data_IF_369957786024
#
_entry.id   IF_369957786024
#
_cell.length_a   1.000
_cell.length_b   1.000
_cell.length_c   1.000
_cell.angle_alpha   90.00
_cell.angle_beta   90.00
_cell.angle_gamma   90.00
#
_symmetry.space_group_name_H-M   'P 1'
#
loop_
_entity.id
_entity.type
_entity.pdbx_description
1 polymer ?
#
# COMPACT_ATOMS: atom_id res chain seq x y z
N UNK A 1 81.33 0.59 46.78
CA UNK A 1 82.40 1.31 45.72
C UNK A 1 82.24 1.22 44.58
N UNK A 2 81.87 2.36 43.89
CA UNK A 2 81.96 3.83 43.80
C UNK A 2 81.38 4.53 42.94
N UNK A 3 80.56 5.62 43.20
CA UNK A 3 80.01 6.80 42.39
C UNK A 3 79.32 7.23 41.07
N UNK A 4 78.23 7.71 41.68
CA UNK A 4 77.50 8.81 41.30
C UNK A 4 78.24 9.89 40.23
N UNK A 5 77.64 9.60 39.27
CA UNK A 5 77.77 11.26 37.70
C UNK A 5 76.67 11.21 37.30
N UNK A 6 75.96 12.79 38.07
CA UNK A 6 74.60 13.35 37.71
C UNK A 6 74.86 13.72 36.09
N UNK A 7 73.94 14.24 34.84
CA UNK A 7 74.07 14.84 33.99
C UNK A 7 72.63 15.16 33.96
N UNK A 8 72.59 16.66 34.22
CA UNK A 8 71.39 17.45 33.47
C UNK A 8 71.44 17.77 32.25
N UNK A 9 70.26 17.30 31.62
CA UNK A 9 70.36 17.92 30.41
C UNK A 9 68.92 18.63 29.82
N UNK A 10 69.20 20.04 30.07
CA UNK A 10 68.13 20.89 29.20
C UNK A 10 67.74 20.62 28.01
N UNK A 11 66.61 19.96 27.90
CA UNK A 11 65.32 20.33 26.97
C UNK A 11 64.24 21.00 26.59
N UNK A 12 64.75 22.01 25.46
CA UNK A 12 63.69 23.12 25.20
C UNK A 12 62.09 22.56 24.68
N UNK A 13 60.97 23.47 25.54
CA UNK A 13 59.89 22.84 25.09
C UNK A 13 60.09 23.53 23.75
N UNK A 14 59.62 23.34 22.65
CA UNK A 14 58.79 23.88 20.98
C UNK A 14 57.74 23.47 21.09
N UNK A 15 56.38 23.89 21.96
CA UNK A 15 55.32 24.34 21.32
C UNK A 15 55.04 24.54 20.25
N UNK A 16 54.81 23.90 19.34
CA UNK A 16 54.11 23.47 18.23
C UNK A 16 52.55 23.56 18.34
N UNK A 17 51.96 24.59 17.95
CA UNK A 17 50.52 24.72 18.01
C UNK A 17 50.02 24.37 16.65
N UNK A 18 49.61 22.70 16.85
CA UNK A 18 48.91 22.38 15.44
C UNK A 18 47.55 23.37 15.90
N UNK A 19 47.25 24.05 15.38
CA UNK A 19 46.09 25.32 15.18
C UNK A 19 44.91 24.02 14.56
N UNK A 20 44.10 22.78 15.16
CA UNK A 20 42.91 22.12 14.58
C UNK A 20 41.76 22.78 13.72
N UNK A 21 41.91 23.31 12.17
CA UNK A 21 41.10 24.10 11.50
C UNK A 21 40.00 22.77 11.14
N UNK A 22 39.48 22.25 12.41
CA UNK A 22 37.94 21.76 11.54
C UNK A 22 37.01 22.88 11.61
N UNK A 23 36.93 23.25 10.14
CA UNK A 23 36.00 23.74 9.32
C UNK A 23 34.33 23.07 9.84
N UNK A 24 33.75 24.03 10.86
CA UNK A 24 32.04 23.62 11.29
C UNK A 24 31.49 22.83 10.39
N UNK A 25 31.74 22.21 10.65
CA UNK A 25 30.35 20.87 9.90
C UNK A 25 29.34 21.72 10.05
N UNK A 26 29.21 21.89 8.46
CA UNK A 26 27.57 22.72 8.44
C UNK A 26 26.16 22.33 9.14
N UNK A 27 25.83 22.14 10.02
CA UNK A 27 24.73 21.13 10.68
C UNK A 27 23.77 21.25 9.77
N UNK A 28 23.51 20.11 9.13
CA UNK A 28 22.42 20.03 7.99
C UNK A 28 21.97 20.04 8.09
N UNK A 29 20.91 21.38 7.48
CA UNK A 29 20.13 21.96 8.05
C UNK A 29 18.27 20.91 7.69
N UNK A 30 17.52 20.46 8.57
CA UNK A 30 16.65 18.97 8.70
C UNK A 30 15.34 19.43 7.67
N UNK A 31 15.12 18.75 7.20
CA UNK A 31 14.31 19.22 5.47
C UNK A 31 13.35 19.66 6.20
N UNK A 32 12.58 19.84 7.30
CA UNK A 32 11.50 20.14 8.01
C UNK A 32 11.60 21.80 8.41
N UNK A 33 13.44 22.03 7.90
CA UNK A 33 13.25 23.82 7.84
C UNK A 33 13.79 24.44 6.60
N UNK A 34 13.70 23.23 5.62
CA UNK A 34 14.18 24.04 3.93
C UNK A 34 12.68 24.06 3.08
N UNK A 35 12.80 25.62 2.64
CA UNK A 35 12.20 25.46 1.60
C UNK A 35 12.16 24.44 0.33
N UNK A 36 10.50 24.49 -0.24
CA UNK A 36 10.78 23.52 -1.45
C UNK A 36 11.55 23.35 -2.33
N UNK A 37 11.92 24.40 -3.25
CA UNK A 37 13.10 24.28 -4.19
C UNK A 37 14.55 24.36 -3.30
N UNK A 38 14.23 24.59 -2.10
CA UNK A 38 15.97 23.77 -1.29
C UNK A 38 15.96 22.23 -1.47
N UNK A 39 14.62 21.76 -1.20
CA UNK A 39 14.45 20.22 -0.98
C UNK A 39 14.39 20.17 -2.67
N UNK A 40 14.03 20.45 -3.31
CA UNK A 40 14.45 20.17 -5.43
C UNK A 40 15.86 20.03 -5.34
N UNK A 41 16.29 21.03 -5.17
CA UNK A 41 17.83 21.27 -5.29
C UNK A 41 19.14 20.45 -4.75
N UNK A 42 18.38 20.26 -3.45
CA UNK A 42 19.32 18.66 -2.69
C UNK A 42 18.67 17.48 -3.94
N UNK A 43 17.74 17.23 -4.14
CA UNK A 43 17.27 15.75 -4.92
C UNK A 43 18.08 15.81 -5.82
N UNK A 44 18.06 17.04 -6.74
CA UNK A 44 18.83 16.45 -7.88
C UNK A 44 20.01 15.66 -8.17
N UNK A 45 20.68 14.97 -9.46
CA UNK A 45 21.13 13.71 -8.90
C UNK A 45 21.43 12.94 -8.45
N UNK A 46 20.17 12.62 -7.29
CA UNK A 46 20.36 11.64 -6.63
C UNK A 46 19.81 10.20 -7.41
N UNK A 47 20.02 9.01 -6.47
CA UNK A 47 19.68 7.50 -7.10
C UNK A 47 18.64 7.40 -5.99
N UNK A 48 17.45 7.18 -6.15
CA UNK A 48 16.39 6.63 -5.00
C UNK A 48 15.53 5.44 -5.35
N UNK A 49 15.65 4.36 -4.25
CA UNK A 49 15.56 2.89 -4.62
C UNK A 49 14.00 3.25 -3.71
N UNK A 50 12.86 2.93 -4.59
CA UNK A 50 11.27 2.73 -4.46
C UNK A 50 11.45 1.14 -4.36
N UNK A 51 11.21 0.72 -3.23
CA UNK A 51 10.50 -0.73 -2.91
C UNK A 51 8.65 -0.59 -2.59
N UNK A 52 8.16 -1.45 -3.87
CA UNK A 52 6.22 -1.27 -4.75
C UNK A 52 6.34 -3.16 -4.45
N UNK A 53 5.38 -3.18 -4.77
CA UNK A 53 4.36 -4.53 -5.48
C UNK A 53 4.79 -4.19 -6.82
N UNK A 54 4.79 -5.53 -7.79
CA UNK A 54 5.55 -5.39 -8.89
C UNK A 54 4.60 -6.67 -9.68
N UNK A 55 3.90 -6.90 -9.20
CA UNK A 55 2.43 -8.31 -9.51
C UNK A 55 1.78 -7.91 -10.70
N UNK A 56 1.43 -6.10 -11.18
CA UNK A 56 0.55 -5.83 -12.13
C UNK A 56 1.61 -5.09 -13.28
N UNK A 57 1.21 -5.31 -14.68
CA UNK A 57 1.84 -5.04 -15.46
C UNK A 57 1.21 -3.68 -15.83
N UNK A 58 0.18 -3.21 -15.61
CA UNK A 58 0.05 -1.36 -15.76
C UNK A 58 0.56 -0.81 -14.84
N UNK A 59 0.54 -1.39 -13.38
CA UNK A 59 1.06 -0.49 -12.72
C UNK A 59 2.78 -0.30 -12.91
N UNK A 60 3.60 -1.70 -13.46
CA UNK A 60 4.64 -1.73 -13.76
C UNK A 60 5.15 -0.73 -14.87
N UNK A 61 3.71 -0.92 -15.92
CA UNK A 61 4.29 0.45 -17.01
C UNK A 61 4.14 1.79 -16.71
N UNK A 62 3.04 2.13 -15.60
CA UNK A 62 3.24 3.63 -15.13
C UNK A 62 4.27 3.88 -14.07
N UNK A 63 4.50 3.00 -13.31
CA UNK A 63 6.01 3.41 -12.92
C UNK A 63 6.79 3.52 -13.61
N UNK A 64 7.61 2.65 -14.62
CA UNK A 64 8.65 2.42 -15.40
C UNK A 64 8.37 3.57 -16.26
N UNK A 65 7.35 3.44 -17.08
CA UNK A 65 7.40 4.64 -18.85
C UNK A 65 7.00 5.76 -18.47
N UNK A 66 6.08 5.82 -17.36
CA UNK A 66 5.82 7.56 -16.83
C UNK A 66 6.50 7.83 -15.65
N UNK A 67 6.07 7.65 -14.63
CA UNK A 67 6.81 8.13 -13.26
C UNK A 67 8.24 8.27 -13.38
N UNK A 68 8.89 6.75 -13.80
CA UNK A 68 10.68 7.09 -13.90
C UNK A 68 11.05 8.12 -14.73
N UNK A 69 10.69 8.44 -16.12
CA UNK A 69 11.25 9.18 -16.75
C UNK A 69 10.91 11.03 -16.50
N UNK A 70 9.69 10.92 -16.71
CA UNK A 70 9.17 12.72 -16.05
C UNK A 70 10.01 13.21 -14.56
N UNK A 71 10.67 11.61 -13.36
CA UNK A 71 10.82 12.36 -12.19
C UNK A 71 12.53 12.79 -12.71
N UNK A 72 13.22 11.52 -13.69
CA UNK A 72 13.78 12.07 -14.46
C UNK A 72 14.89 13.26 -14.95
N UNK A 73 13.58 13.73 -16.28
CA UNK A 73 13.73 14.62 -16.77
C UNK A 73 13.28 16.08 -15.86
N UNK A 74 12.26 16.18 -15.13
CA UNK A 74 11.88 17.46 -14.16
C UNK A 74 12.92 17.20 -13.04
N UNK A 75 13.28 16.58 -12.74
CA UNK A 75 13.67 16.55 -11.65
C UNK A 75 16.02 16.21 -11.73
N UNK A 76 15.71 15.97 -12.60
CA UNK A 76 17.00 14.82 -12.92
C UNK A 76 17.40 13.54 -11.49
N UNK A 77 16.53 13.26 -10.87
CA UNK A 77 16.38 11.97 -10.28
C UNK A 77 16.38 10.57 -10.59
N UNK A 78 17.27 9.95 -10.60
CA UNK A 78 17.01 8.42 -10.94
C UNK A 78 16.29 7.33 -10.28
N UNK A 79 15.27 7.24 -10.31
CA UNK A 79 14.51 5.84 -10.29
C UNK A 79 14.62 4.75 -10.09
N UNK A 80 15.59 3.71 -9.01
CA UNK A 80 15.06 2.42 -9.25
C UNK A 80 14.27 1.61 -8.52
N UNK A 81 13.57 0.77 -9.18
CA UNK A 81 12.11 0.52 -8.71
C UNK A 81 12.52 -1.18 -8.12
N UNK A 82 12.07 -1.67 -7.51
CA UNK A 82 12.32 -3.23 -6.83
C UNK A 82 11.09 -3.48 -5.97
N UNK A 83 11.18 -4.59 -6.43
CA UNK A 83 10.06 -5.56 -5.85
C UNK A 83 10.10 -6.47 -4.45
N UNK A 84 9.14 -5.83 -3.76
CA UNK A 84 8.79 -6.06 -2.35
C UNK A 84 7.21 -5.23 -1.87
N UNK A 85 6.64 -5.64 -0.91
CA UNK A 85 5.59 -5.25 -0.38
C UNK A 85 5.45 -6.01 1.48
N UNK A 86 4.63 -5.61 1.86
CA UNK A 86 4.35 -6.22 3.45
C UNK A 86 5.34 -7.01 3.88
N UNK A 87 5.16 -7.74 4.71
CA UNK A 87 6.53 -8.71 5.31
C UNK A 87 8.23 -8.30 4.47
N UNK A 88 8.00 -8.33 3.82
CA UNK A 88 8.95 -8.04 2.77
C UNK A 88 10.17 -6.82 3.57
N UNK A 89 8.90 -5.81 3.60
CA UNK A 89 9.25 -4.62 3.43
C UNK A 89 10.13 -4.47 4.94
N UNK A 90 9.48 -4.75 6.07
CA UNK A 90 9.14 -4.97 6.86
C UNK A 90 10.57 -5.92 7.85
N UNK A 91 10.88 -6.96 7.22
CA UNK A 91 11.80 -7.59 7.36
C UNK A 91 13.23 -6.95 6.93
N UNK A 92 12.80 -6.41 5.84
CA UNK A 92 14.51 -5.56 4.94
C UNK A 92 14.56 -4.40 6.17
N UNK A 93 13.85 -3.29 6.76
CA UNK A 93 13.63 -2.54 7.65
C UNK A 93 14.67 -3.22 9.19
N UNK A 94 13.88 -4.27 9.66
CA UNK A 94 13.98 -4.48 10.49
C UNK A 94 15.57 -5.27 11.10
N UNK A 95 16.24 -6.05 9.66
CA UNK A 95 17.07 -6.18 9.63
C UNK A 95 18.27 -4.99 9.46
N UNK A 96 18.06 -4.00 9.05
CA UNK A 96 18.51 -2.64 9.19
C UNK A 96 19.07 -2.42 10.18
N UNK A 97 17.63 -2.33 10.81
CA UNK A 97 18.28 -1.55 12.39
C UNK A 97 18.91 -2.56 12.90
N UNK A 98 18.63 -3.79 12.72
CA UNK A 98 19.33 -4.54 13.22
C UNK A 98 20.94 -4.27 13.40
N UNK A 99 21.08 -4.60 12.69
CA UNK A 99 22.54 -4.70 11.76
C UNK A 99 23.34 -2.89 12.12
N UNK A 100 22.27 -2.25 12.67
CA UNK A 100 22.96 -0.84 13.01
C UNK A 100 23.56 0.14 11.66
N UNK A 101 22.78 -0.36 10.57
CA UNK A 101 23.01 0.59 9.37
C UNK A 101 22.69 2.09 9.79
N UNK A 102 23.65 3.07 9.03
CA UNK A 102 23.11 4.18 9.15
C UNK A 102 22.62 5.08 7.59
N UNK A 103 22.63 4.33 6.87
CA UNK A 103 21.84 4.43 6.10
C UNK A 103 21.11 2.63 5.05
N UNK A 104 19.87 2.92 4.28
CA UNK A 104 19.23 1.86 4.20
C UNK A 104 19.20 1.90 2.61
N UNK A 105 19.01 0.94 1.99
CA UNK A 105 19.32 0.23 0.68
C UNK A 105 18.10 0.30 0.09
N UNK A 106 16.66 1.05 0.60
CA UNK A 106 15.36 1.12 0.34
C UNK A 106 15.46 2.95 0.62
N UNK A 107 14.83 3.18 0.11
CA UNK A 107 14.51 5.00 0.51
C UNK A 107 13.27 5.53 0.87
N UNK A 108 12.17 4.78 -0.73
CA UNK A 108 10.59 4.83 -0.74
C UNK A 108 10.33 3.53 -0.84
N UNK A 109 8.76 3.51 0.27
CA UNK A 109 8.05 2.12 -0.25
C UNK A 109 6.79 2.63 -0.08
N UNK A 110 6.11 1.63 -1.11
CA UNK A 110 4.82 1.33 -1.42
C UNK A 110 4.49 0.76 0.03
N UNK A 111 3.74 1.56 1.01
CA UNK A 111 3.35 0.46 2.01
C UNK A 111 1.62 0.62 2.47
N UNK A 112 1.24 0.17 3.44
CA UNK A 112 -0.50 -0.23 3.52
C UNK A 112 -1.00 -0.74 5.03
N UNK A 113 -1.44 -0.66 5.89
CA UNK A 113 -1.76 -0.61 7.09
C UNK A 113 -1.03 -1.72 8.10
N UNK A 114 -1.27 -2.90 7.88
CA UNK A 114 0.01 -3.19 8.68
C UNK A 114 1.03 -3.31 8.46
N UNK A 115 1.37 -3.07 7.17
CA UNK A 115 2.92 -2.58 6.86
C UNK A 115 3.60 -1.33 8.11
N UNK A 116 1.98 -0.40 7.57
CA UNK A 116 2.60 1.13 8.02
C UNK A 116 2.63 1.19 9.85
N UNK A 117 1.85 0.30 10.15
CA UNK A 117 1.70 -0.35 11.58
C UNK A 117 3.21 -0.49 12.13
N UNK A 118 3.75 -1.74 11.68
CA UNK A 118 4.82 -2.36 12.20
C UNK A 118 6.04 -1.43 11.74
N UNK A 119 6.21 -0.64 11.19
CA UNK A 119 6.86 0.12 10.78
C UNK A 119 6.71 1.35 11.71
N UNK A 120 5.52 1.57 12.24
CA UNK A 120 6.14 2.94 13.09
C UNK A 120 6.55 2.13 14.40
N UNK A 121 6.09 1.04 15.03
CA UNK A 121 6.45 0.06 16.27
C UNK A 121 7.59 0.23 16.40
N UNK A 122 8.64 -0.55 15.15
CA UNK A 122 10.16 -0.65 15.04
C UNK A 122 10.64 0.95 14.81
N UNK A 123 9.81 2.05 14.84
CA UNK A 123 10.36 3.28 14.25
C UNK A 123 11.13 3.64 12.83
N UNK A 124 10.94 3.10 12.20
CA UNK A 124 11.80 2.50 10.64
C UNK A 124 11.04 3.75 9.60
N UNK A 125 10.18 3.81 9.77
CA UNK A 125 9.59 5.18 9.02
C UNK A 125 10.27 6.96 9.29
N UNK A 126 11.17 7.67 8.16
CA UNK A 126 11.04 9.06 8.32
C UNK A 126 9.90 9.70 8.66
N UNK A 127 9.67 11.06 9.49
CA UNK A 127 8.52 11.58 9.41
C UNK A 127 8.34 12.35 10.68
N UNK A 128 7.25 13.63 10.69
CA UNK A 128 6.09 13.73 9.23
C UNK A 128 7.07 14.61 8.28
N UNK A 129 6.40 14.37 7.11
CA UNK A 129 6.73 15.20 6.06
C UNK A 129 6.48 15.31 4.85
N UNK A 130 4.97 14.56 5.16
CA UNK A 130 3.93 14.72 3.89
C UNK A 130 3.58 16.42 3.72
N UNK A 131 2.95 17.10 5.08
CA UNK A 131 2.61 18.41 4.76
C UNK A 131 3.63 19.31 4.34
N UNK A 132 4.13 19.11 4.23
CA UNK A 132 5.77 19.94 3.46
C UNK A 132 5.16 19.76 1.96
N UNK A 133 4.76 19.34 1.35
CA UNK A 133 4.57 18.38 -0.04
C UNK A 133 3.81 19.61 -0.60
N UNK A 134 4.22 20.71 -1.69
CA UNK A 134 3.47 21.43 -2.66
C UNK A 134 1.78 20.90 -2.75
N UNK A 135 1.73 19.38 -3.25
CA UNK A 135 0.54 19.29 -3.89
C UNK A 135 -0.25 18.20 -2.44
N UNK A 136 0.26 18.01 -1.64
CA UNK A 136 -0.44 17.70 -0.48
C UNK A 136 -2.14 18.33 0.01
N UNK A 137 -1.77 20.03 -0.42
CA UNK A 137 -2.78 20.80 0.17
C UNK A 137 -3.98 19.95 -1.06
N UNK A 138 -3.97 19.82 -1.84
CA UNK A 138 -5.14 18.84 -2.65
C UNK A 138 -5.80 17.79 -1.65
N UNK A 139 -4.78 17.26 -0.93
CA UNK A 139 -6.08 16.06 -0.42
C UNK A 139 -6.40 16.36 0.53
N UNK A 140 -7.59 15.11 0.78
CA UNK A 140 -8.29 15.79 2.00
C UNK A 140 -8.23 14.40 3.11
N UNK A 141 -7.48 15.01 4.00
CA UNK A 141 -6.91 14.04 5.12
C UNK A 141 -8.04 13.59 5.91
N UNK A 142 -8.62 14.82 6.10
CA UNK A 142 -9.84 14.61 6.73
C UNK A 142 -11.01 13.62 6.87
N UNK A 143 -11.08 13.09 5.02
CA UNK A 143 -11.57 11.62 4.90
C UNK A 143 -10.93 11.02 5.29
N UNK A 144 -11.75 9.86 6.55
CA UNK A 144 -11.34 8.83 6.87
C UNK A 144 -11.01 7.70 5.99
N UNK A 145 -10.97 7.17 4.89
CA UNK A 145 -10.77 6.40 3.91
C UNK A 145 -9.20 6.84 3.31
N UNK A 146 -8.77 8.24 3.39
CA UNK A 146 -7.57 8.78 2.80
C UNK A 146 -6.21 9.25 3.72
N UNK A 147 -7.34 9.81 5.29
CA UNK A 147 -6.25 10.09 6.85
C UNK A 147 -6.21 9.14 7.46
N UNK A 148 -6.56 8.08 7.52
CA UNK A 148 -6.59 6.80 8.35
C UNK A 148 -6.16 6.06 7.70
N UNK A 149 -4.90 4.68 7.95
CA UNK A 149 -5.10 3.59 7.45
C UNK A 149 -4.65 2.77 8.49
N UNK A 150 -5.84 1.84 8.10
CA UNK A 150 -5.91 0.62 9.43
C UNK A 150 -5.91 0.87 10.43
N UNK A 151 -7.39 2.13 10.72
CA UNK A 151 -7.88 2.87 12.17
C UNK A 151 -6.46 3.64 12.44
N UNK A 152 -5.19 3.71 12.08
CA UNK A 152 -4.30 4.46 12.34
C UNK A 152 -4.15 6.00 11.68
N UNK A 153 -3.99 6.90 12.32
CA UNK A 153 -3.71 8.06 11.72
C UNK A 153 -2.67 8.28 11.37
N UNK A 154 -2.65 8.44 9.54
CA UNK A 154 -1.35 8.53 8.80
C UNK A 154 -0.14 9.72 9.61
N UNK A 155 -0.20 11.14 10.23
CA UNK A 155 0.72 11.46 11.41
C UNK A 155 1.56 12.27 10.14
N UNK A 156 1.43 12.54 8.99
CA UNK A 156 2.44 12.71 8.10
C UNK A 156 3.50 11.89 7.64
N UNK A 157 3.75 10.64 8.52
CA UNK A 157 4.67 9.55 8.33
C UNK A 157 4.88 8.61 6.90
N UNK A 158 3.09 8.96 6.85
CA UNK A 158 3.26 8.38 5.17
C UNK A 158 2.44 9.20 4.25
N UNK A 159 2.51 8.91 2.45
CA UNK A 159 1.86 9.65 1.73
C UNK A 159 0.50 9.42 1.13
N UNK A 160 -0.77 9.56 1.28
CA UNK A 160 -1.77 8.77 0.63
C UNK A 160 -1.51 9.31 -1.09
N UNK A 161 -1.53 8.21 -2.09
CA UNK A 161 -1.40 8.16 -3.47
C UNK A 161 -2.22 7.53 -4.24
N UNK A 162 -2.85 6.68 -4.15
CA UNK A 162 -4.32 5.98 -4.04
C UNK A 162 -5.18 5.20 -3.26
N UNK A 163 -6.51 5.50 -3.86
CA UNK A 163 -7.87 5.13 -3.01
C UNK A 163 -8.76 3.96 -3.97
N UNK A 164 -8.99 3.09 -3.36
CA UNK A 164 -9.69 1.70 -4.09
C UNK A 164 -11.06 1.09 -3.25
N UNK A 165 -11.94 0.48 -3.34
CA UNK A 165 -12.68 -0.33 -3.01
C UNK A 165 -12.57 -1.56 -3.73
N UNK A 166 -12.73 -2.62 -2.32
CA UNK A 166 -12.34 -4.15 -2.88
C UNK A 166 -13.70 -4.52 -4.06
N UNK A 167 -13.85 -5.03 -5.06
CA UNK A 167 -14.77 -5.42 -5.81
C UNK A 167 -14.50 -7.22 -6.51
N UNK A 168 -15.93 -7.63 -6.51
CA UNK A 168 -15.86 -9.07 -6.32
C UNK A 168 -16.00 -9.18 -8.71
N UNK A 169 -15.25 -9.90 -9.33
CA UNK A 169 -15.43 -9.84 -10.92
C UNK A 169 -15.97 -11.23 -10.73
N UNK A 170 -16.65 -11.46 -12.04
CA UNK A 170 -17.66 -12.22 -12.18
C UNK A 170 -18.30 -12.19 -13.69
N UNK A 171 -18.48 -13.23 -14.67
CA UNK A 171 -18.55 -13.11 -16.13
C UNK A 171 -20.43 -13.27 -16.34
N UNK A 172 -21.06 -12.92 -16.83
CA UNK A 172 -22.54 -12.78 -17.01
C UNK A 172 -23.12 -13.80 -17.53
N UNK A 173 -22.19 -14.52 -18.48
CA UNK A 173 -23.02 -15.34 -19.37
C UNK A 173 -22.77 -16.63 -18.45
N UNK A 174 -21.58 -16.97 -17.43
CA UNK A 174 -21.85 -17.59 -16.88
C UNK A 174 -22.91 -17.42 -15.25
N UNK A 175 -22.73 -16.50 -14.63
CA UNK A 175 -23.50 -16.12 -13.36
C UNK A 175 -24.23 -14.60 -13.48
N UNK A 176 -25.34 -14.92 -14.41
CA UNK A 176 -25.98 -13.54 -14.66
C UNK A 176 -26.52 -13.30 -13.10
N UNK A 177 -26.74 -13.73 -12.21
CA UNK A 177 -27.23 -13.45 -10.92
C UNK A 177 -26.13 -13.83 -10.37
N UNK A 178 -25.14 -13.19 -9.94
CA UNK A 178 -23.77 -13.17 -8.87
C UNK A 178 -24.27 -13.14 -7.42
N UNK A 179 -23.72 -13.93 -6.50
CA UNK A 179 -24.04 -14.21 -4.79
C UNK A 179 -23.64 -12.58 -4.60
N UNK A 180 -24.73 -11.45 -3.78
CA UNK A 180 -24.68 -10.32 -3.17
C UNK A 180 -24.10 -10.54 -1.51
N UNK A 181 -24.02 -11.51 -0.90
CA UNK A 181 -23.59 -11.69 0.39
C UNK A 181 -22.99 -13.19 0.44
N UNK A 182 -22.65 -13.11 1.81
CA UNK A 182 -22.27 -14.73 1.83
C UNK A 182 -22.83 -16.13 1.81
N UNK A 183 -24.21 -15.71 2.51
CA UNK A 183 -25.27 -17.16 2.36
C UNK A 183 -25.35 -17.64 0.85
N UNK A 184 -25.60 -16.21 0.27
CA UNK A 184 -25.58 -16.07 -1.22
C UNK A 184 -24.65 -17.26 -1.90
N UNK A 185 -23.51 -16.56 -1.24
CA UNK A 185 -22.17 -16.89 -2.22
C UNK A 185 -21.93 -18.86 -1.54
N UNK A 186 -22.71 -19.31 -0.15
CA UNK A 186 -22.44 -20.80 0.53
C UNK A 186 -23.44 -21.20 -0.83
N UNK A 187 -24.60 -20.75 -0.53
CA UNK A 187 -25.35 -21.47 -1.87
C UNK A 187 -25.20 -21.57 -3.13
N UNK A 188 -24.96 -20.99 -3.72
CA UNK A 188 -23.34 -20.92 -5.46
C UNK A 188 -22.35 -21.77 -4.83
N UNK A 189 -21.97 -21.34 -4.16
CA UNK A 189 -20.90 -22.87 -4.10
C UNK A 189 -21.28 -24.44 -3.98
N UNK A 190 -22.51 -24.75 -3.36
CA UNK A 190 -23.02 -25.40 -3.23
C UNK A 190 -23.35 -26.09 -4.33
N UNK A 191 -24.03 -25.13 -5.17
CA UNK A 191 -24.99 -26.01 -6.76
C UNK A 191 -23.66 -25.75 -7.55
N UNK A 192 -22.11 -25.50 -7.64
CA UNK A 192 -21.01 -24.50 -8.87
C UNK A 192 -20.04 -25.68 -7.76
N UNK A 193 -19.42 -26.25 -7.33
CA UNK A 193 -18.65 -26.68 -6.75
C UNK A 193 -17.06 -26.81 -7.55
N UNK A 194 -16.65 -25.53 -6.71
CA UNK A 194 -15.02 -25.84 -7.03
C UNK A 194 -15.01 -24.54 -8.12
N UNK A 195 -15.66 -23.59 -8.61
CA UNK A 195 -15.85 -22.32 -9.12
C UNK A 195 -15.46 -21.08 -8.21
N UNK A 196 -15.00 -21.14 -6.68
CA UNK A 196 -15.09 -20.02 -6.49
C UNK A 196 -13.74 -20.59 -5.71
N UNK A 197 -12.49 -19.91 -5.33
CA UNK A 197 -11.86 -19.58 -4.05
C UNK A 197 -11.45 -18.57 -3.62
N UNK A 198 -10.15 -18.22 -2.46
CA UNK A 198 -10.37 -17.01 -1.87
C UNK A 198 -8.46 -17.27 -1.98
N UNK A 199 -7.83 -16.36 -2.21
CA UNK A 199 -6.14 -16.37 -2.71
C UNK A 199 -5.35 -15.71 -0.84
N UNK A 200 -4.28 -16.11 -0.41
CA UNK A 200 -3.32 -16.55 0.59
C UNK A 200 -2.99 -14.98 0.85
N UNK A 201 -2.92 -13.97 0.32
CA UNK A 201 -2.41 -12.58 0.62
C UNK A 201 -3.61 -11.77 0.75
N UNK A 202 -2.51 -10.36 0.95
CA UNK A 202 -3.59 -8.95 0.90
C UNK A 202 -4.89 -8.92 -0.08
N UNK A 203 -5.47 -9.39 -0.85
CA UNK A 203 -6.59 -9.39 -1.42
C UNK A 203 -7.60 -10.67 -0.75
N UNK A 204 -7.29 -11.85 -0.15
CA UNK A 204 -8.11 -12.62 0.04
C UNK A 204 -8.40 -12.47 1.45
N UNK A 205 -6.79 -11.51 2.17
CA UNK A 205 -7.58 -11.27 3.79
C UNK A 205 -8.00 -10.07 3.46
N UNK A 206 -8.25 -9.01 2.81
CA UNK A 206 -9.40 -8.50 2.63
C UNK A 206 -10.59 -8.20 2.40
N UNK A 207 -11.01 -9.62 1.60
CA UNK A 207 -12.38 -10.55 1.44
C UNK A 207 -12.28 -10.94 2.78
N UNK A 208 -11.82 -11.75 3.49
CA UNK A 208 -12.06 -12.41 4.93
C UNK A 208 -12.46 -11.12 6.13
N UNK A 209 -11.63 -9.83 5.79
CA UNK A 209 -11.66 -8.72 6.68
C UNK A 209 -13.44 -7.86 6.61
N UNK A 210 -13.88 -8.11 5.47
CA UNK A 210 -15.08 -8.00 5.04
C UNK A 210 -16.28 -8.78 5.31
N UNK A 211 -15.91 -10.17 5.27
CA UNK A 211 -16.50 -11.00 6.13
C UNK A 211 -16.85 -11.32 7.12
N UNK A 212 -15.86 -10.99 8.31
CA UNK A 212 -15.83 -10.67 9.68
C UNK A 212 -16.51 -9.44 10.26
N UNK A 213 -16.60 -8.37 9.40
CA UNK A 213 -17.68 -7.39 9.55
C UNK A 213 -18.96 -7.66 9.40
N UNK A 214 -19.65 -8.52 8.50
CA UNK A 214 -20.71 -8.57 7.88
C UNK A 214 -21.14 -9.80 9.04
N UNK A 215 -20.55 -10.34 9.90
CA UNK A 215 -20.77 -11.73 10.59
C UNK A 215 -21.14 -10.63 12.07
N UNK A 216 -20.20 -9.89 12.44
CA UNK A 216 -19.88 -8.69 13.49
C UNK A 216 -21.62 -7.84 13.55
N UNK A 217 -22.43 -7.75 12.11
CA UNK A 217 -23.56 -7.31 11.76
C UNK A 217 -22.97 -5.98 11.79
N UNK A 218 -21.88 -5.42 10.90
CA UNK A 218 -21.42 -4.62 10.71
C UNK A 218 -20.05 -3.69 10.83
N UNK A 219 -19.84 -2.31 10.28
CA UNK A 219 -17.98 -2.08 11.15
C UNK A 219 -18.09 -1.63 12.03
N UNK A 220 -19.81 -0.84 12.66
CA UNK A 220 -19.18 -0.23 13.65
C UNK A 220 -19.28 -1.09 14.85
N UNK A 221 -19.00 -2.30 14.49
CA UNK A 221 -19.16 -3.89 15.66
C UNK A 221 -17.70 -3.96 16.21
N UNK A 222 -16.19 -3.95 15.17
CA UNK A 222 -14.69 -3.82 14.84
C UNK A 222 -14.43 -2.58 15.11
N UNK A 223 -14.95 -1.56 14.96
CA UNK A 223 -14.30 -0.10 14.87
C UNK A 223 -13.18 0.04 15.91
N UNK A 224 -12.64 0.89 15.60
CA UNK A 224 -11.34 1.27 16.78
C UNK A 224 -10.11 0.62 16.72
N UNK A 225 -9.42 0.72 17.70
CA UNK A 225 -8.36 -0.52 18.24
C UNK A 225 -8.67 -1.85 17.93
N UNK A 226 -7.64 -2.73 17.83
CA UNK A 226 -8.10 -4.18 18.17
C UNK A 226 -8.83 -4.60 19.65
N UNK A 227 -9.37 -4.95 19.48
CA UNK A 227 -10.02 -5.87 20.81
C UNK A 227 -10.09 -7.72 20.44
N UNK A 228 -9.33 -8.08 21.56
CA UNK A 228 -9.12 -9.70 21.22
C UNK A 228 -10.51 -10.20 22.03
N UNK A 229 -11.61 -9.56 22.92
CA UNK A 229 -12.65 -9.86 23.57
C UNK A 229 -13.41 -9.61 21.76
N UNK A 230 -13.83 -9.10 21.16
CA UNK A 230 -14.53 -8.71 19.91
C UNK A 230 -14.58 -10.02 19.25
N UNK A 231 -12.97 -10.20 19.06
CA UNK A 231 -12.33 -10.93 18.24
C UNK A 231 -12.97 -12.37 18.08
N UNK A 232 -12.37 -12.84 19.42
CA UNK A 232 -12.45 -13.99 20.01
C UNK A 232 -13.97 -14.27 19.89
N UNK A 233 -14.79 -13.45 19.57
CA UNK A 233 -16.41 -13.05 19.96
C UNK A 233 -17.05 -13.79 18.36
N UNK A 234 -16.35 -13.26 17.42
CA UNK A 234 -16.70 -13.29 16.13
C UNK A 234 -15.70 -14.34 14.87
N UNK A 235 -14.76 -14.29 15.41
CA UNK A 235 -13.79 -15.07 14.26
C UNK A 235 -14.30 -16.68 14.03
N UNK A 236 -14.62 -17.32 15.70
CA UNK A 236 -14.78 -18.56 15.30
C UNK A 236 -16.01 -18.94 14.07
N UNK A 237 -17.22 -17.80 14.57
CA UNK A 237 -18.33 -17.64 13.59
C UNK A 237 -17.86 -17.95 11.84
N UNK A 238 -17.05 -16.96 11.81
CA UNK A 238 -16.08 -16.43 10.26
C UNK A 238 -15.20 -18.05 9.81
N UNK A 239 -14.93 -19.00 10.47
CA UNK A 239 -13.74 -20.20 10.42
C UNK A 239 -15.32 -20.98 10.50
N UNK A 240 -16.16 -20.92 11.44
CA UNK A 240 -16.99 -22.17 10.66
C UNK A 240 -17.86 -22.18 10.06
N UNK A 241 -18.12 -20.47 9.38
CA UNK A 241 -18.33 -20.45 7.53
C UNK A 241 -17.54 -20.91 6.40
N UNK A 242 -16.60 -20.47 6.62
CA UNK A 242 -15.47 -20.98 5.96
C UNK A 242 -15.29 -22.70 6.02
N UNK A 243 -15.21 -23.14 7.12
CA UNK A 243 -15.06 -24.52 7.16
C UNK A 243 -16.39 -25.35 6.44
N UNK A 244 -17.72 -24.61 6.21
CA UNK A 244 -18.87 -24.90 5.47
C UNK A 244 -18.36 -24.74 4.28
N UNK A 245 -17.99 -24.02 3.69
CA UNK A 245 -17.79 -23.37 2.67
C UNK A 245 -16.63 -24.24 1.39
N UNK A 246 -14.92 -24.69 2.67
CA UNK A 246 -14.32 -25.05 2.02
C UNK A 246 -14.68 -26.25 1.13
N UNK A 247 -15.41 -27.72 1.48
CA UNK A 247 -15.00 -28.19 0.33
C UNK A 247 -15.83 -28.01 -1.16
N UNK A 248 -16.37 -26.79 -0.71
CA UNK A 248 -17.29 -26.36 -2.39
C UNK A 248 -16.11 -25.22 -2.83
N UNK A 249 -15.02 -25.22 -2.26
CA UNK A 249 -14.06 -24.23 -3.03
C UNK A 249 -13.17 -24.86 -3.97
N UNK A 250 -12.63 -24.08 -5.21
CA UNK A 250 -11.45 -24.87 -5.86
C UNK A 250 -10.80 -26.18 -5.39
N UNK A 251 -10.35 -27.20 -6.17
CA UNK A 251 -9.82 -28.43 -4.96
C UNK A 251 -10.47 -28.47 -4.06
N UNK A 252 -11.39 -28.72 -3.64
CA UNK A 252 -12.21 -29.06 -2.30
C UNK A 252 -11.27 -28.18 -1.27
N UNK A 253 -10.92 -27.36 -1.80
CA UNK A 253 -10.38 -26.31 -0.33
C UNK A 253 -8.93 -27.00 -0.05
N UNK A 254 -8.18 -28.11 -0.86
CA UNK A 254 -7.11 -28.22 -0.25
C UNK A 254 -5.92 -27.83 -0.54
N UNK A 255 -6.11 -26.68 -1.87
CA UNK A 255 -5.24 -25.54 -2.08
C UNK A 255 -6.29 -24.28 -2.25
N UNK A 256 -4.75 -23.00 -2.34
CA UNK A 256 -5.48 -21.94 -2.07
C UNK A 256 -4.45 -21.02 -3.18
N UNK A 257 -4.72 -19.82 -3.89
CA UNK A 257 -3.93 -19.58 -4.53
C UNK A 257 -3.07 -18.21 -3.86
N UNK A 258 -1.90 -17.99 -4.57
CA UNK A 258 -0.74 -17.23 -3.21
C UNK A 258 -1.12 -15.98 -3.99
N UNK A 259 -2.00 -15.43 -4.75
CA UNK A 259 -2.22 -13.96 -4.49
C UNK A 259 -3.49 -13.52 -5.80
N UNK A 260 -3.88 -12.67 -6.34
CA UNK A 260 -4.89 -12.32 -7.49
C UNK A 260 -4.40 -12.51 -8.32
N UNK A 261 -3.24 -12.51 -8.77
CA UNK A 261 -2.62 -12.29 -10.06
C UNK A 261 -3.20 -13.84 -10.73
N UNK A 262 -2.92 -14.98 -9.88
CA UNK A 262 -3.30 -16.36 -10.23
C UNK A 262 -4.64 -16.74 -10.20
N UNK A 263 -5.82 -16.03 -9.69
CA UNK A 263 -6.75 -15.78 -9.48
C UNK A 263 -7.61 -15.69 -10.63
N UNK A 264 -6.49 -14.03 -11.51
CA UNK A 264 -6.74 -13.77 -12.20
C UNK A 264 -7.14 -14.62 -13.42
N UNK A 265 -5.84 -15.39 -13.87
CA UNK A 265 -5.63 -16.02 -14.61
C UNK A 265 -6.73 -17.34 -14.86
N UNK A 266 -6.79 -17.99 -13.42
CA UNK A 266 -8.08 -19.38 -13.48
C UNK A 266 -9.54 -18.36 -13.86
N UNK A 267 -9.85 -17.39 -13.48
CA UNK A 267 -10.93 -16.61 -13.66
C UNK A 267 -11.10 -17.07 -15.00
N UNK A 268 -9.98 -16.29 -15.93
CA UNK A 268 -9.64 -15.57 -17.81
C UNK A 268 -10.08 -16.85 -17.94
N UNK A 269 -9.25 -18.42 -17.73
CA UNK A 269 -9.47 -19.26 -18.25
C UNK A 269 -11.24 -20.26 -17.99
N UNK A 270 -12.08 -19.53 -17.19
CA UNK A 270 -12.97 -20.58 -16.85
C UNK A 270 -12.77 -21.12 -15.75
N UNK A 271 -11.85 -21.19 -14.92
CA UNK A 271 -11.48 -22.39 -13.63
C UNK A 271 -12.60 -21.68 -12.95
N UNK A 272 -12.62 -20.68 -12.11
CA UNK A 272 -13.45 -19.86 -11.70
C UNK A 272 -14.36 -18.96 -11.93
N UNK A 273 -15.02 -18.92 -11.73
CA UNK A 273 -16.78 -18.21 -11.72
C UNK A 273 -16.41 -16.73 -11.50
N UNK A 274 -15.30 -16.34 -10.17
CA UNK A 274 -15.23 -15.32 -9.93
C UNK A 274 -13.92 -14.96 -9.80
N UNK A 275 -13.28 -14.06 -9.55
CA UNK A 275 -12.23 -13.71 -9.55
C UNK A 275 -12.19 -11.92 -8.52
N UNK A 276 -11.34 -11.65 -7.82
CA UNK A 276 -11.29 -10.52 -6.68
C UNK A 276 -10.77 -9.59 -6.92
N UNK A 277 -10.41 -8.34 -6.63
CA UNK A 277 -9.31 -6.96 -6.67
C UNK A 277 -9.99 -5.80 -5.73
N UNK A 278 -8.62 -5.66 -4.96
CA UNK A 278 -8.82 -3.99 -4.43
C UNK A 278 -8.71 -3.55 -4.54
N UNK A 279 -8.36 -3.08 -6.49
CA UNK A 279 -9.07 -2.18 -7.38
C UNK A 279 -10.45 -1.93 -8.44
N UNK A 280 -11.23 -1.47 -8.01
CA UNK A 280 -12.69 -1.84 -8.28
C UNK A 280 -12.22 -1.36 -9.87
N UNK A 281 -11.49 -0.81 -10.01
CA UNK A 281 -11.69 -0.37 -12.35
C UNK A 281 -10.95 -2.30 -12.28
N UNK A 282 -10.21 -2.56 -12.01
CA UNK A 282 -9.22 -3.77 -12.45
C UNK A 282 -10.07 -5.05 -13.61
N UNK A 283 -11.51 -4.99 -13.44
CA UNK A 283 -11.85 -5.74 -14.45
C UNK A 283 -12.11 -4.45 -15.59
N UNK A 284 -12.25 -3.66 -15.64
CA UNK A 284 -11.82 -3.03 -17.07
C UNK A 284 -10.52 -2.98 -17.72
N UNK A 285 -9.39 -2.92 -16.94
CA UNK A 285 -7.84 -3.12 -17.09
C UNK A 285 -7.94 -4.49 -17.83
N UNK A 286 -8.32 -5.36 -17.60
CA UNK A 286 -8.32 -7.04 -17.63
C UNK A 286 -9.20 -6.81 -18.90
N UNK A 287 -10.02 -6.91 -19.28
CA UNK A 287 -10.73 -6.75 -20.37
C UNK A 287 -10.29 -5.62 -21.39
N UNK A 288 -9.59 -4.43 -21.18
CA UNK A 288 -8.76 -4.12 -22.31
C UNK A 288 -7.86 -4.44 -22.97
N UNK A 289 -7.30 -5.52 -21.79
CA UNK A 289 -5.97 -6.21 -22.10
C UNK A 289 -5.87 -7.51 -22.49
N UNK A 290 -7.82 -7.88 -22.98
CA UNK A 290 -7.93 -8.93 -23.05
C UNK A 290 -7.43 -10.23 -22.70
N UNK A 291 -7.10 -10.18 -21.55
CA UNK A 291 -7.23 -10.90 -20.28
C UNK A 291 -8.91 -11.33 -19.76
N UNK A 292 -9.34 -10.72 -19.28
CA UNK A 292 -10.73 -10.97 -19.06
C UNK A 292 -12.11 -10.76 -20.66
N UNK A 293 -13.04 -11.45 -20.72
CA UNK A 293 -14.17 -11.63 -21.50
C UNK A 293 -15.06 -9.92 -21.19
N UNK A 294 -15.48 -9.73 -22.13
CA UNK A 294 -16.18 -8.76 -22.63
C UNK A 294 -17.36 -8.88 -21.71
N UNK A 295 -17.69 -9.96 -21.42
CA UNK A 295 -18.97 -10.55 -20.07
C UNK A 295 -18.44 -10.17 -18.79
N UNK A 296 -17.39 -10.03 -18.49
CA UNK A 296 -16.86 -10.09 -17.19
C UNK A 296 -17.51 -8.36 -16.34
N UNK A 297 -17.60 -8.35 -15.14
CA UNK A 297 -18.22 -7.25 -14.38
C UNK A 297 -17.92 -7.46 -13.22
N UNK A 298 -17.51 -5.65 -12.51
CA UNK A 298 -17.00 -5.93 -11.18
C UNK A 298 -18.20 -5.56 -10.55
N UNK A 299 -18.35 -5.93 -9.20
CA UNK A 299 -19.28 -5.46 -8.25
C UNK A 299 -19.21 -5.57 -6.48
N UNK A 300 -19.69 -5.02 -5.75
CA UNK A 300 -19.66 -4.88 -4.55
C UNK A 300 -20.42 -5.78 -3.91
N UNK A 301 -20.72 -6.24 -2.68
CA UNK A 301 -21.55 -7.32 -2.00
C UNK A 301 -22.23 -6.09 -1.12
N UNK A 302 -23.50 -6.67 -1.03
CA UNK A 302 -24.40 -6.03 -0.62
C UNK A 302 -24.17 -5.36 1.11
N UNK A 303 -23.46 -6.16 2.00
CA UNK A 303 -22.89 -5.97 3.42
C UNK A 303 -21.47 -4.84 3.32
N UNK A 304 -21.27 -4.47 1.88
CA UNK A 304 -20.10 -3.86 1.82
C UNK A 304 -18.95 -4.41 1.22
N UNK A 305 -18.13 -3.30 1.29
CA UNK A 305 -16.48 -4.08 1.05
C UNK A 305 -15.39 -3.19 0.99
N UNK A 306 -14.32 -3.43 1.58
CA UNK A 306 -13.60 -2.88 2.05
C UNK A 306 -12.65 -1.83 1.27
N UNK A 307 -12.48 -0.71 1.70
CA UNK A 307 -12.43 0.80 0.89
C UNK A 307 -10.97 0.92 1.63
N UNK A 308 -9.70 1.33 0.80
CA UNK A 308 -9.05 1.55 1.61
C UNK A 308 -7.57 2.76 0.76
N UNK A 309 -6.89 3.33 1.28
CA UNK A 309 -6.02 3.94 0.34
C UNK A 309 -4.76 3.16 0.32
N UNK A 310 -3.20 3.53 -0.38
CA UNK A 310 -2.35 2.98 -0.43
C UNK A 310 -1.46 3.83 -0.26
N UNK A 311 -0.14 3.88 0.20
CA UNK A 311 0.81 4.97 0.72
C UNK A 311 1.88 4.55 0.09
N UNK A 312 2.67 5.72 0.60
CA UNK A 312 4.18 6.37 0.29
C UNK A 312 4.52 6.61 1.51
N UNK A 313 5.59 5.36 2.06
CA UNK A 313 6.78 5.71 3.56
C UNK A 313 8.29 5.79 2.90
N UNK A 314 8.64 7.05 4.04
CA UNK A 314 10.41 7.21 3.70
C UNK A 314 11.40 6.18 4.78
N UNK A 315 11.51 5.32 4.38
CA UNK A 315 12.77 4.92 5.23
C UNK A 315 13.44 5.85 6.01
N UNK A 316 13.77 5.35 7.71
CA UNK A 316 14.02 6.62 8.55
C UNK A 316 15.51 6.61 7.97
N UNK A 317 16.35 6.09 7.55
CA UNK A 317 17.83 6.04 7.25
C UNK A 317 18.16 5.93 6.16
N UNK A 318 16.87 6.36 5.04
CA UNK A 318 17.06 6.74 3.89
C UNK A 318 18.21 7.88 3.43
N UNK A 319 19.28 8.20 2.64
CA UNK A 319 20.35 9.12 2.14
C UNK A 319 19.86 10.35 1.18
N UNK A 320 18.51 9.36 0.84
CA UNK A 320 17.41 10.00 0.19
C UNK A 320 16.29 10.61 0.03
N UNK A 321 16.27 11.28 1.37
CA UNK A 321 14.96 11.80 1.91
C UNK A 321 14.16 13.06 1.10
N UNK A 322 15.08 13.76 0.43
CA UNK A 322 14.79 14.86 -0.11
C UNK A 322 14.07 14.34 -1.84
N UNK A 323 14.86 13.10 -2.31
CA UNK A 323 14.43 13.14 -3.44
C UNK A 323 12.92 11.79 -3.49
N UNK A 324 13.02 11.56 -2.19
CA UNK A 324 11.80 10.56 -1.98
C UNK A 324 10.67 11.63 -1.36
N UNK A 325 10.29 13.08 -0.86
CA UNK A 325 9.69 13.83 -1.04
C UNK A 325 9.49 14.25 -2.76
N UNK A 326 10.13 14.52 -3.34
CA UNK A 326 10.35 15.19 -4.65
C UNK A 326 9.37 14.42 -5.63
N UNK A 327 9.57 12.94 -5.49
CA UNK A 327 9.33 11.46 -5.97
C UNK A 327 7.77 11.71 -5.47
N UNK A 328 7.49 12.03 -4.35
CA UNK A 328 6.05 11.54 -3.53
C UNK A 328 5.44 12.69 -4.24
N UNK A 329 5.53 13.78 -4.10
CA UNK A 329 5.10 15.12 -4.49
C UNK A 329 4.41 14.79 -5.81
N UNK A 330 5.56 14.56 -6.88
CA UNK A 330 5.22 13.97 -7.99
C UNK A 330 4.15 13.32 -8.66
N UNK A 331 4.41 12.08 -8.04
CA UNK A 331 2.87 11.26 -7.78
C UNK A 331 1.45 11.42 -7.21
N UNK A 332 1.69 12.38 -6.57
CA UNK A 332 0.42 12.96 -5.97
C UNK A 332 -0.04 14.29 -7.15
N UNK A 333 0.84 14.78 -7.75
CA UNK A 333 0.34 15.89 -8.68
C UNK A 333 -0.79 16.10 -9.16
N UNK A 334 -1.45 16.72 -9.26
CA UNK A 334 -2.78 16.52 -10.75
C UNK A 334 -2.83 15.81 -11.47
N UNK A 335 -1.67 16.08 -12.35
CA UNK A 335 -1.48 15.38 -13.28
C UNK A 335 -1.08 13.98 -13.22
N UNK A 336 -0.47 13.47 -12.90
CA UNK A 336 -0.02 12.18 -12.65
C UNK A 336 -1.55 11.47 -11.29
N UNK A 337 -1.94 12.12 -10.43
CA UNK A 337 -3.30 11.90 -10.37
C UNK A 337 -4.11 11.33 -11.45
N UNK A 338 -4.65 12.39 -12.55
CA UNK A 338 -5.23 12.00 -13.82
C UNK A 338 -5.08 10.95 -14.64
N UNK A 339 -3.85 10.64 -15.05
CA UNK A 339 -3.31 9.89 -15.71
C UNK A 339 -3.51 8.64 -15.05
N UNK A 340 -3.21 8.35 -14.01
CA UNK A 340 -3.31 6.90 -13.40
C UNK A 340 -4.69 6.59 -13.10
N UNK A 341 -5.53 7.91 -13.01
CA UNK A 341 -7.01 7.00 -12.94
C UNK A 341 -8.04 6.42 -14.61
N UNK A 342 -6.91 6.71 -15.30
CA UNK A 342 -7.33 6.27 -16.66
C UNK A 342 -7.72 4.50 -16.63
N UNK A 343 -8.28 4.21 -17.13
CA UNK A 343 -8.97 2.69 -17.21
C UNK A 343 -8.08 1.94 -17.97
N UNK A 344 -7.58 2.72 -19.17
CA UNK A 344 -6.74 1.85 -19.78
C UNK A 344 -5.08 2.19 -19.58
N UNK A 345 -4.65 2.87 -18.21
CA UNK A 345 -3.65 2.91 -17.99
C UNK A 345 -3.46 2.81 -16.57
N UNK A 346 -4.17 2.24 -15.85
CA UNK A 346 -4.03 1.43 -14.47
C UNK A 346 -5.70 1.73 -13.77
N UNK A 347 -6.34 2.64 -13.81
CA UNK A 347 -7.94 2.73 -13.52
C UNK A 347 -8.09 3.32 -11.82
N UNK A 348 -6.60 3.42 -10.98
CA UNK A 348 -6.59 3.56 -9.55
C UNK A 348 -7.04 4.84 -9.02
N UNK A 349 -7.85 4.79 -8.06
CA UNK A 349 -8.48 6.10 -7.79
C UNK A 349 -7.70 7.34 -7.03
N UNK A 350 -7.89 8.34 -7.44
CA UNK A 350 -7.28 9.77 -6.50
C UNK A 350 -7.22 9.78 -4.96
N UNK A 351 -6.44 10.27 -4.23
CA UNK A 351 -6.63 10.52 -3.31
C UNK A 351 -6.73 12.40 -3.25
N UNK A 352 -7.23 13.02 -4.47
CA UNK A 352 -6.77 14.51 -4.28
C UNK A 352 -8.40 14.72 -3.99
N UNK A 353 -8.94 15.90 -3.76
CA UNK A 353 -10.58 16.54 -3.61
C UNK A 353 -10.59 17.38 -4.68
N UNK A 354 -11.71 16.83 -5.58
CA UNK A 354 -11.87 17.86 -6.78
C UNK A 354 -11.97 19.02 -6.20
N UNK A 355 -12.72 19.51 -4.68
CA UNK A 355 -12.85 20.73 -4.83
C UNK A 355 -11.84 21.64 -4.43
N UNK A 356 -10.13 21.53 -3.98
CA UNK A 356 -9.40 21.30 -3.18
C UNK A 356 -8.55 21.92 -4.55
N UNK A 357 -8.75 21.63 -5.62
CA UNK A 357 -8.19 21.30 -7.30
C UNK A 357 -8.78 22.60 -7.96
N UNK A 358 -7.32 23.11 -8.53
CA UNK A 358 -7.73 24.09 -9.82
C UNK A 358 -8.98 23.83 -10.36
N UNK A 359 -9.30 25.00 -11.15
CA UNK A 359 -10.68 24.81 -11.52
C UNK A 359 -10.49 23.87 -13.01
N UNK A 360 -9.46 24.03 -13.56
CA UNK A 360 -9.28 23.40 -15.24
C UNK A 360 -8.96 21.95 -14.50
N UNK A 361 -8.58 21.62 -13.52
CA UNK A 361 -8.13 20.05 -13.44
C UNK A 361 -9.21 19.16 -12.88
N UNK A 362 -10.24 20.04 -12.17
CA UNK A 362 -11.55 19.89 -11.25
C UNK A 362 -12.37 19.18 -12.52
N UNK A 363 -11.89 20.06 -13.84
CA UNK A 363 -12.92 19.62 -14.93
C UNK A 363 -12.13 18.38 -15.67
N UNK A 364 -10.95 18.63 -15.76
CA UNK A 364 -10.68 17.43 -16.64
C UNK A 364 -10.91 15.98 -16.24
N UNK A 365 -10.92 15.80 -14.23
CA UNK A 365 -11.04 15.20 -13.54
C UNK A 365 -12.74 14.66 -13.70
N UNK A 366 -13.22 15.72 -13.89
CA UNK A 366 -14.97 15.36 -13.84
C UNK A 366 -15.45 14.19 -15.62
N UNK A 367 -14.21 14.55 -16.70
CA UNK A 367 -14.42 14.38 -17.55
C UNK A 367 -13.19 13.47 -18.15
N UNK A 368 -13.44 12.51 -16.80
CA UNK A 368 -12.15 10.83 -17.10
C UNK A 368 -13.47 10.07 -18.34
N UNK A 369 -12.91 9.82 -19.04
CA UNK A 369 -13.52 7.93 -19.72
C UNK A 369 -14.11 7.52 -18.54
N UNK A 370 -15.67 7.10 -19.08
CA UNK A 370 -16.43 6.12 -18.23
C UNK A 370 -15.73 5.16 -17.94
N UNK A 371 -15.84 4.14 -16.93
CA UNK A 371 -15.44 2.65 -16.65
C UNK A 371 -16.61 2.31 -17.36
N UNK A 372 -16.45 1.00 -18.00
CA UNK A 372 -17.27 0.32 -18.79
C UNK A 372 -18.08 -1.01 -18.32
N UNK A 373 -17.12 -1.73 -17.52
CA UNK A 373 -17.38 -3.24 -16.83
C UNK A 373 -17.23 -2.75 -15.68
N UNK A 374 -16.44 -2.34 -14.76
CA UNK A 374 -16.46 -1.91 -13.44
C UNK A 374 -17.94 -1.09 -12.80
N UNK A 375 -18.40 -1.05 -11.39
CA UNK A 375 -19.34 0.10 -10.99
C UNK A 375 -18.91 1.09 -11.13
N UNK A 376 -19.69 1.83 -11.16
CA UNK A 376 -19.16 3.63 -10.85
C UNK A 376 -19.33 3.58 -9.75
N UNK A 377 -18.02 4.41 -8.60
CA UNK A 377 -18.12 4.87 -7.75
C UNK A 377 -18.90 5.41 -6.70
N UNK A 378 -19.67 6.39 -7.82
CA UNK A 378 -20.92 6.87 -6.53
C UNK A 378 -21.44 5.82 -6.20
N UNK A 379 -21.77 4.65 -6.97
CA UNK A 379 -22.66 4.05 -6.74
C UNK A 379 -22.62 2.81 -5.66
N UNK A 380 -21.14 2.79 -5.46
CA UNK A 380 -20.51 1.84 -4.81
C UNK A 380 -20.73 2.62 -3.08
N UNK A 381 -20.22 3.58 -3.13
CA UNK A 381 -19.64 4.59 -2.04
C UNK A 381 -20.32 4.35 -0.78
N UNK A 382 -21.72 4.22 -1.00
CA UNK A 382 -22.44 3.49 0.29
C UNK A 382 -22.32 1.80 0.77
N UNK A 383 -21.56 1.30 0.26
CA UNK A 383 -21.29 0.24 0.34
C UNK A 383 -19.75 0.43 0.92
N UNK A 384 -19.10 1.37 1.07
CA UNK A 384 -17.67 1.22 1.11
C UNK A 384 -17.42 0.85 2.75
N UNK A 385 -16.54 -0.07 2.98
CA UNK A 385 -16.22 -0.49 4.80
C UNK A 385 -14.79 0.49 5.28
N UNK A 386 -14.51 0.94 6.18
CA UNK A 386 -13.58 0.99 6.98
C UNK A 386 -12.15 -0.08 7.09
N UNK A 387 -11.46 0.21 6.67
CA UNK A 387 -10.67 -0.69 7.04
C UNK A 387 -10.71 -1.44 8.79
N UNK A 388 -10.24 -2.35 9.25
CA UNK A 388 -10.18 -3.03 10.80
C UNK A 388 -8.83 -2.07 10.90
N UNK A 389 -8.40 -2.44 12.56
CA UNK A 389 -6.87 -2.35 12.87
C UNK A 389 -6.20 -3.46 12.48
N UNK A 390 -4.69 -3.13 12.40
CA UNK A 390 -4.11 -3.78 11.83
C UNK A 390 -3.71 -5.61 12.08
N UNK A 391 -3.86 -5.33 13.50
CA UNK A 391 -3.87 -7.02 14.51
C UNK A 391 -4.89 -7.77 14.03
N UNK A 392 -6.46 -7.13 13.25
CA UNK A 392 -7.43 -7.74 12.65
C UNK A 392 -6.67 -8.99 11.58
N UNK A 393 -5.99 -8.14 10.86
CA UNK A 393 -5.45 -8.76 9.74
C UNK A 393 -4.31 -9.42 9.80
N UNK A 394 -3.39 -9.42 10.90
CA UNK A 394 -2.23 -9.73 10.98
C UNK A 394 -2.98 -11.50 12.10
N UNK A 395 -4.14 -11.25 13.05
CA UNK A 395 -4.90 -12.24 13.42
C UNK A 395 -5.25 -13.14 12.43
N UNK A 396 -6.04 -12.80 11.49
CA UNK A 396 -6.68 -13.32 10.04
C UNK A 396 -5.86 -13.94 9.60
N UNK A 397 -4.79 -13.82 8.83
CA UNK A 397 -3.64 -14.16 8.53
C UNK A 397 -3.31 -15.83 9.15
N UNK A 398 -2.75 -15.23 10.83
CA UNK A 398 -2.45 -16.83 11.61
C UNK A 398 -3.36 -17.61 11.07
N UNK A 399 -4.57 -17.48 11.42
CA UNK A 399 -5.62 -18.17 11.41
C UNK A 399 -6.21 -18.99 10.55
N UNK A 400 -6.53 -17.68 9.58
CA UNK A 400 -6.55 -18.70 8.50
C UNK A 400 -5.81 -19.96 7.98
N UNK A 401 -4.75 -19.71 8.07
CA UNK A 401 -3.59 -20.45 7.82
C UNK A 401 -3.80 -21.72 8.44
N UNK A 402 -3.89 -21.83 9.52
CA UNK A 402 -4.04 -22.71 10.68
C UNK A 402 -5.61 -23.48 10.41
N UNK A 403 -6.58 -23.05 11.01
CA UNK A 403 -8.39 -22.99 10.79
C UNK A 403 -8.31 -23.76 9.85
N UNK A 404 -8.03 -23.32 8.18
CA UNK A 404 -8.22 -23.43 7.28
C UNK A 404 -7.45 -23.91 6.24
N UNK A 405 -6.55 -23.62 6.13
CA UNK A 405 -5.36 -24.59 5.32
C UNK A 405 -4.52 -25.27 5.90
N UNK A 406 -4.34 -25.30 6.90
CA UNK A 406 -3.62 -26.87 7.50
C UNK A 406 -4.65 -27.45 8.50
N UNK A 407 -6.04 -27.15 8.61
CA UNK A 407 -6.82 -28.13 9.51
C UNK A 407 -7.96 -28.44 8.24
#
# INVERSE_FOLDING_TARGET
>A
MTRLTFFSLLMALLLSACGDSSAPEAAQKDLSQMSWPAIEAKAKGATLTHMMWTGDPLINDYMQNYVKPEVKERYGIELNIVSGQGSTIVQTMMAELQAGKTESEVDMMWINGETFYQLRQIKGLHGPWTEQLPNAQYIDLDNPFIGVDFQQPVDGYECPWGNVQMAIIYDTLRTPHPPQNRQALLAYAKKHPGTFTIDTRFTGLTFLKALLIDIAGGQEALAGDFDETKYGQYAPQLWDYLRELKPYLWKGGQSFPEGVAPMHQMFANGELHFTMSNNDCEVDNKVLQGVFLESARGYVWEPGTIQNSHYLGIAKHSANKAAAMVVANFMISPEAQYRKMDPAIWGDGTVLSLDKLPDDWAAKFRNLPNRQYAPDREAIQDRALMELAPEYMIRLAEDFRKEIIEG
#
